data_IF_938199234249
#
_entry.id   IF_938199234249
#
_cell.length_a   1.000
_cell.length_b   1.000
_cell.length_c   1.000
_cell.angle_alpha   90.00
_cell.angle_beta   90.00
_cell.angle_gamma   90.00
#
_symmetry.space_group_name_H-M   'P 1'
#
loop_
_entity.id
_entity.type
_entity.pdbx_description
1 polymer ?
#
# COMPACT_ATOMS: atom_id res chain seq x y z
N UNK A 1 -10.30 0.67 5.04
CA UNK A 1 -12.00 0.62 5.83
C UNK A 1 -12.12 -0.73 6.47
N UNK A 2 -12.22 -1.06 7.65
CA UNK A 2 -12.95 -2.50 8.19
C UNK A 2 -14.40 -2.41 7.78
N UNK A 3 -14.44 -3.75 7.88
CA UNK A 3 -15.87 -3.87 8.11
C UNK A 3 -16.39 -5.02 8.86
N UNK A 4 -17.89 -4.99 9.61
CA UNK A 4 -18.03 -5.93 10.64
C UNK A 4 -18.80 -6.65 10.06
N UNK A 5 -19.30 -6.46 9.17
CA UNK A 5 -20.80 -7.45 8.54
C UNK A 5 -20.14 -8.41 7.40
N UNK A 6 -21.00 -9.12 6.92
CA UNK A 6 -20.59 -10.37 5.55
C UNK A 6 -20.16 -9.69 4.43
N UNK A 7 -19.05 -10.02 3.94
CA UNK A 7 -18.05 -9.94 2.57
C UNK A 7 -19.06 -9.80 1.41
N UNK A 8 -20.17 -10.53 1.51
CA UNK A 8 -21.40 -10.05 0.36
C UNK A 8 -22.32 -9.11 0.69
N UNK A 9 -22.78 -8.67 1.78
CA UNK A 9 -23.29 -7.12 1.82
C UNK A 9 -22.49 -6.05 1.69
N UNK A 10 -20.93 -6.21 1.73
CA UNK A 10 -20.08 -5.28 1.01
C UNK A 10 -20.28 -5.35 -0.17
N UNK A 11 -20.11 -6.73 -1.37
CA UNK A 11 -19.87 -6.43 -2.28
C UNK A 11 -21.59 -5.61 -3.03
N UNK A 12 -22.55 -5.68 -2.75
CA UNK A 12 -23.96 -5.48 -2.82
C UNK A 12 -23.67 -3.64 -2.58
N UNK A 13 -23.23 -3.11 -1.33
CA UNK A 13 -23.50 -1.90 -1.45
C UNK A 13 -22.22 -1.46 -2.40
N UNK A 14 -21.48 -1.85 -2.62
CA UNK A 14 -20.15 -1.24 -3.66
C UNK A 14 -20.79 -1.47 -4.68
N UNK A 15 -21.44 -2.12 -5.82
CA UNK A 15 -21.97 -2.47 -6.69
C UNK A 15 -22.89 -1.56 -6.81
N UNK A 16 -24.04 -1.16 -6.24
CA UNK A 16 -25.07 -0.34 -5.51
C UNK A 16 -24.41 1.15 -6.05
N UNK A 17 -22.83 1.33 -5.75
CA UNK A 17 -22.53 2.69 -5.04
C UNK A 17 -21.77 2.72 -6.76
N UNK A 18 -21.33 1.73 -7.37
CA UNK A 18 -21.10 1.83 -8.61
C UNK A 18 -22.25 2.24 -9.24
N UNK A 19 -23.63 2.33 -9.33
CA UNK A 19 -25.00 2.66 -9.93
C UNK A 19 -25.19 4.43 -9.84
N UNK A 20 -24.76 4.87 -9.13
CA UNK A 20 -24.43 5.98 -8.86
C UNK A 20 -24.34 7.32 -9.92
N UNK A 21 -22.92 6.89 -10.55
CA UNK A 21 -23.02 8.04 -11.37
C UNK A 21 -22.60 7.50 -12.68
N UNK A 22 -23.08 7.88 -13.87
CA UNK A 22 -23.53 7.17 -15.15
C UNK A 22 -21.93 7.03 -15.52
N UNK A 23 -21.18 8.07 -15.38
CA UNK A 23 -19.66 8.07 -15.88
C UNK A 23 -18.07 8.00 -14.89
N UNK A 24 -18.55 7.21 -13.75
CA UNK A 24 -17.56 7.27 -12.52
C UNK A 24 -17.87 5.61 -12.06
N UNK A 25 -16.97 4.84 -12.34
CA UNK A 25 -16.72 3.54 -11.92
C UNK A 25 -15.51 3.17 -10.82
N UNK A 26 -16.02 3.10 -9.80
CA UNK A 26 -15.32 2.43 -8.73
C UNK A 26 -14.96 0.74 -8.94
N UNK A 27 -13.33 0.67 -8.72
CA UNK A 27 -12.82 -0.32 -8.54
C UNK A 27 -12.34 -0.60 -7.39
N UNK A 28 -12.40 -1.74 -6.83
CA UNK A 28 -12.92 -2.00 -5.44
C UNK A 28 -11.87 -3.74 -5.44
N UNK A 29 -11.08 -3.87 -4.18
CA UNK A 29 -10.48 -5.22 -3.93
C UNK A 29 -10.90 -5.52 -2.65
N UNK A 30 -11.52 -6.65 -2.15
CA UNK A 30 -11.55 -7.04 -0.22
C UNK A 30 -10.85 -8.07 -0.52
N UNK A 31 -9.72 -8.00 0.41
CA UNK A 31 -8.82 -8.70 1.08
C UNK A 31 -8.44 -8.61 2.78
N UNK A 32 -8.09 -9.73 3.25
CA UNK A 32 -7.83 -9.12 4.38
C UNK A 32 -6.02 -8.00 4.16
N UNK A 33 -5.41 -8.63 3.55
CA UNK A 33 -4.21 -7.52 3.04
C UNK A 33 -3.99 -7.20 1.78
N UNK A 34 -4.36 -5.97 1.47
CA UNK A 34 -4.18 -5.53 0.38
C UNK A 34 -3.59 -4.14 0.04
N UNK A 35 -2.74 -4.35 -1.16
CA UNK A 35 -1.73 -3.24 -1.63
C UNK A 35 -2.43 -1.76 -2.28
N UNK A 36 -2.06 -0.31 -0.78
CA UNK A 36 -2.19 0.34 -1.79
C UNK A 36 -1.71 2.04 -1.90
N UNK A 37 -0.69 2.12 -3.02
CA UNK A 37 0.37 3.16 -3.75
C UNK A 37 1.19 2.25 -3.02
N UNK A 38 2.11 3.17 -1.99
CA UNK A 38 3.69 2.68 -1.22
C UNK A 38 3.26 2.10 0.14
N UNK A 39 1.84 1.22 0.73
CA UNK A 39 1.20 1.15 1.51
C UNK A 39 0.83 -0.39 0.99
N UNK A 40 1.09 -1.12 2.20
CA UNK A 40 0.73 -2.71 2.56
C UNK A 40 -0.80 -2.43 3.77
N UNK A 41 -1.97 -2.68 3.52
CA UNK A 41 -2.90 -2.56 4.58
C UNK A 41 -3.13 -3.62 4.66
N UNK A 42 -3.18 -4.00 6.33
CA UNK A 42 -3.55 -5.12 6.93
C UNK A 42 -4.61 -5.08 7.86
N UNK A 43 -5.85 -5.87 7.76
CA UNK A 43 -6.52 -5.72 8.60
C UNK A 43 -6.48 -6.98 9.69
N UNK A 44 -5.86 -6.49 10.77
CA UNK A 44 -5.31 -7.20 11.98
C UNK A 44 -6.99 -7.29 13.35
N UNK A 45 -7.82 -8.25 12.42
CA UNK A 45 -9.06 -8.76 13.74
C UNK A 45 -9.67 -6.79 13.92
N UNK A 46 -9.71 -6.42 12.97
CA UNK A 46 -10.74 -5.23 13.13
C UNK A 46 -9.85 -3.54 13.51
N UNK A 47 -8.43 -3.91 13.65
CA UNK A 47 -7.44 -2.75 13.69
C UNK A 47 -6.82 -2.69 11.99
N UNK A 48 -6.56 -1.89 11.68
CA UNK A 48 -5.91 -1.79 10.61
C UNK A 48 -4.60 -1.45 10.38
N UNK A 49 -3.28 -2.03 10.43
CA UNK A 49 -2.05 -1.73 9.93
C UNK A 49 -1.56 -1.66 8.72
N UNK A 50 -0.28 -0.82 8.92
CA UNK A 50 0.33 -0.52 7.96
C UNK A 50 1.77 -0.45 7.62
N UNK A 51 1.91 -0.94 6.13
CA UNK A 51 3.84 -1.04 6.30
C UNK A 51 3.88 -0.91 5.02
N UNK A 52 5.00 -0.73 4.53
CA UNK A 52 5.54 -0.49 3.51
C UNK A 52 5.44 -1.60 2.42
N UNK A 53 4.69 -1.20 1.38
CA UNK A 53 4.48 -2.10 -0.05
C UNK A 53 5.64 -2.10 -0.65
N UNK A 54 6.41 -3.40 -0.96
CA UNK A 54 7.21 -3.24 -2.03
C UNK A 54 6.63 -4.48 -3.28
N UNK A 55 6.89 -3.83 -4.17
CA UNK A 55 6.45 -4.48 -5.52
C UNK A 55 7.04 -5.15 -6.03
N UNK A 56 6.57 -6.78 -6.52
CA UNK A 56 7.37 -7.94 -6.72
C UNK A 56 8.71 -7.73 -7.36
N UNK A 57 7.64 -6.64 -8.19
CA UNK A 57 8.74 -6.31 -9.95
C UNK A 57 9.61 -5.35 -9.62
N UNK A 58 9.73 -4.62 -8.39
CA UNK A 58 10.97 -3.70 -7.66
C UNK A 58 12.13 -4.48 -7.46
N UNK A 59 13.18 -3.84 -7.57
CA UNK A 59 14.52 -4.49 -7.56
C UNK A 59 14.62 -3.62 -6.19
N UNK A 60 15.60 -4.78 -5.40
CA UNK A 60 16.24 -3.92 -4.04
C UNK A 60 17.01 -3.11 -4.14
N UNK A 61 17.82 -3.06 -4.96
CA UNK A 61 18.78 -1.83 -5.51
C UNK A 61 18.66 -0.56 -6.30
N UNK A 62 18.42 0.86 -6.09
CA UNK A 62 18.16 1.88 -6.74
C UNK A 62 19.55 2.07 -7.28
N UNK A 63 20.78 2.07 -6.73
CA UNK A 63 22.42 2.00 -8.10
C UNK A 63 22.97 1.15 -7.19
N UNK A 64 24.10 0.60 -8.24
CA UNK A 64 24.67 -0.20 -7.94
C UNK A 64 25.76 0.21 -7.03
N UNK A 65 26.76 -0.60 -6.29
CA UNK A 65 27.54 0.15 -5.34
C UNK A 65 29.01 0.64 -6.13
N UNK A 66 29.30 0.57 -7.45
CA UNK A 66 30.08 0.23 -8.05
C UNK A 66 29.90 1.72 -9.29
N UNK A 67 29.10 2.34 -9.23
CA UNK A 67 28.54 3.57 -9.63
C UNK A 67 29.41 4.38 -9.35
N UNK A 68 29.24 5.35 -9.99
CA UNK A 68 30.15 6.91 -10.12
C UNK A 68 29.19 7.84 -9.69
N UNK A 69 28.68 7.78 -8.40
CA UNK A 69 27.68 8.54 -8.00
C UNK A 69 28.36 8.92 -6.11
N UNK A 70 28.36 10.44 -5.75
CA UNK A 70 28.74 10.45 -4.54
C UNK A 70 28.10 10.10 -3.70
N UNK A 71 28.74 9.94 -1.97
CA UNK A 71 28.61 8.58 -1.18
C UNK A 71 27.24 9.24 -0.51
N UNK A 72 26.64 10.22 -0.77
CA UNK A 72 26.00 11.42 -0.41
C UNK A 72 24.51 10.73 -0.84
N UNK A 73 24.69 10.37 -2.03
CA UNK A 73 23.31 9.27 -3.14
C UNK A 73 23.11 7.90 -1.94
N UNK A 74 24.26 7.30 -1.89
CA UNK A 74 24.02 6.56 -1.51
C UNK A 74 23.24 5.60 -0.14
N UNK A 75 23.85 7.10 1.23
CA UNK A 75 23.54 7.21 2.25
C UNK A 75 22.17 7.85 2.02
N UNK A 76 21.88 8.45 1.15
CA UNK A 76 19.72 9.43 1.20
C UNK A 76 19.36 8.24 0.36
N UNK A 77 19.74 7.21 -0.24
CA UNK A 77 18.97 5.66 -0.88
C UNK A 77 18.52 5.28 0.54
N UNK A 78 19.38 5.02 1.56
CA UNK A 78 19.04 4.41 2.78
C UNK A 78 18.17 4.94 3.68
N UNK A 79 18.84 6.77 3.92
CA UNK A 79 18.20 7.26 4.84
C UNK A 79 16.50 7.35 4.71
N UNK A 80 16.23 7.88 3.32
CA UNK A 80 14.66 8.38 3.08
C UNK A 80 13.99 6.42 2.75
N UNK A 81 14.49 5.56 2.59
CA UNK A 81 14.07 4.20 2.67
C UNK A 81 13.72 3.85 4.18
N UNK A 82 14.52 4.25 5.21
CA UNK A 82 13.95 3.81 6.87
C UNK A 82 13.43 5.19 6.96
N UNK A 83 13.23 6.49 6.38
CA UNK A 83 12.17 7.81 7.16
C UNK A 83 11.06 7.32 6.43
N UNK A 84 10.80 6.29 5.22
CA UNK A 84 9.73 5.58 4.46
C UNK A 84 9.04 4.57 5.32
N UNK A 85 10.23 4.08 5.91
CA UNK A 85 9.53 2.92 6.42
C UNK A 85 8.93 3.12 7.80
N UNK A 86 9.52 4.57 8.65
CA UNK A 86 9.45 4.67 10.24
C UNK A 86 7.78 5.82 10.07
N UNK A 87 7.59 6.21 8.73
CA UNK A 87 6.55 6.73 8.42
C UNK A 87 5.32 6.13 7.79
N UNK A 88 5.47 4.89 6.85
CA UNK A 88 4.19 4.21 6.84
C UNK A 88 3.88 2.86 7.17
N UNK A 89 4.77 2.21 8.76
CA UNK A 89 4.78 1.27 9.39
C UNK A 89 3.88 1.87 10.80
N UNK A 90 2.80 1.89 11.00
CA UNK A 90 1.80 1.65 11.79
C UNK A 90 2.72 0.35 12.98
N UNK A 91 3.37 0.44 13.62
CA UNK A 91 3.89 -0.47 14.81
C UNK A 91 2.54 0.49 16.05
#
# INVERSE_FOLDING_TARGET
MTWNKSEEELKILLDDANTWHPNIKLDYKINKSLPFLDLLLTNNNGTLATSVYHKPAAEPYITPFTSDHPRHVFANIIKTSLERATRYSST
#
